data_IF_361723347608
#
_entry.id   IF_361723347608
#
_cell.length_a   1.000
_cell.length_b   1.000
_cell.length_c   1.000
_cell.angle_alpha   90.00
_cell.angle_beta   90.00
_cell.angle_gamma   90.00
#
_symmetry.space_group_name_H-M   'P 1'
#
loop_
_entity.id
_entity.type
_entity.pdbx_description
1 polymer ?
#
# COMPACT_ATOMS: atom_id res chain seq x y z
N UNK A 1 8.31 2.51 -3.91
CA UNK A 1 9.13 3.25 -3.01
C UNK A 1 9.12 4.60 -2.41
N UNK A 2 9.02 5.42 -2.99
CA UNK A 2 8.75 6.50 -2.16
C UNK A 2 7.72 6.56 -1.12
N UNK A 3 6.59 6.28 -1.15
CA UNK A 3 5.50 6.03 -0.42
C UNK A 3 5.93 5.14 0.87
N UNK A 4 6.08 4.06 0.41
CA UNK A 4 6.93 2.95 1.82
C UNK A 4 7.86 4.07 2.60
N UNK A 5 8.63 4.93 1.99
CA UNK A 5 9.94 5.70 2.56
C UNK A 5 8.83 6.97 3.74
N UNK A 6 8.02 7.79 2.88
CA UNK A 6 6.85 8.71 3.70
C UNK A 6 6.35 7.77 4.73
N UNK A 7 5.92 6.75 4.66
CA UNK A 7 5.83 5.82 5.81
C UNK A 7 6.47 5.38 6.91
N UNK A 8 7.72 5.87 7.09
CA UNK A 8 8.68 5.90 7.79
C UNK A 8 8.54 7.29 8.83
N UNK A 9 8.31 8.20 7.81
CA UNK A 9 8.55 9.42 8.65
C UNK A 9 6.92 9.92 9.62
N UNK A 10 5.69 8.78 9.00
CA UNK A 10 4.76 8.64 9.61
C UNK A 10 4.19 8.07 10.80
N UNK A 11 5.05 7.32 10.79
CA UNK A 11 5.03 6.15 11.96
C UNK A 11 6.14 6.35 13.02
N UNK A 12 7.12 7.03 12.56
CA UNK A 12 8.46 7.29 13.08
C UNK A 12 9.35 6.26 13.64
N UNK A 13 9.74 5.30 12.71
CA UNK A 13 9.57 3.89 12.23
C UNK A 13 11.19 4.16 11.98
N UNK A 14 12.07 3.20 11.86
CA UNK A 14 13.75 3.43 11.25
C UNK A 14 13.72 2.75 9.62
N UNK A 15 13.78 3.65 8.73
CA UNK A 15 13.82 2.70 7.20
C UNK A 15 14.55 1.32 7.17
N UNK A 16 15.59 1.63 8.16
CA UNK A 16 16.56 0.62 8.21
C UNK A 16 16.19 -0.96 9.03
N UNK A 17 14.75 -0.45 9.16
CA UNK A 17 14.01 -1.68 10.16
C UNK A 17 13.66 -2.89 9.31
N UNK A 18 13.75 -4.17 9.40
CA UNK A 18 13.52 -5.51 8.70
C UNK A 18 12.37 -5.31 8.39
N UNK A 19 10.99 -5.08 8.93
CA UNK A 19 9.81 -4.88 8.56
C UNK A 19 9.64 -3.71 7.12
N UNK A 20 10.51 -2.60 7.37
CA UNK A 20 10.26 -1.74 6.35
C UNK A 20 11.22 -2.32 4.98
N UNK A 21 11.91 -3.18 5.26
CA UNK A 21 13.14 -3.71 3.83
C UNK A 21 12.25 -3.98 3.64
N UNK A 22 11.35 -5.57 4.29
CA UNK A 22 10.47 -5.68 3.23
C UNK A 22 9.16 -5.59 2.94
N UNK A 23 8.80 -4.48 3.61
CA UNK A 23 8.17 -3.65 2.80
C UNK A 23 8.27 -3.35 1.58
N UNK A 24 9.34 -1.94 2.06
CA UNK A 24 10.12 -1.88 0.50
C UNK A 24 9.91 -3.10 -0.69
N UNK A 25 10.60 -4.37 -0.32
CA UNK A 25 10.86 -5.55 -1.02
C UNK A 25 9.64 -6.00 -1.68
N UNK A 26 8.63 -5.75 -1.15
CA UNK A 26 7.03 -6.55 -1.51
C UNK A 26 6.30 -5.41 -2.06
N UNK A 27 6.22 -4.60 -1.63
CA UNK A 27 5.66 -3.05 -2.36
C UNK A 27 5.93 -2.80 -3.24
N UNK A 28 6.60 -3.37 -4.65
CA UNK A 28 6.85 -3.52 -5.89
C UNK A 28 5.73 -4.03 -6.67
N UNK A 29 4.99 -5.20 -5.38
CA UNK A 29 3.98 -5.61 -6.25
C UNK A 29 2.60 -4.84 -6.48
N UNK A 30 2.65 -3.54 -5.91
CA UNK A 30 1.81 -2.19 -6.03
C UNK A 30 1.86 -1.34 -7.46
N UNK A 31 3.50 -1.96 -8.05
CA UNK A 31 3.96 -0.96 -9.06
C UNK A 31 2.71 -0.84 -10.54
N UNK A 32 1.84 -2.10 -10.36
CA UNK A 32 0.73 -1.85 -11.10
C UNK A 32 -0.50 -0.68 -11.82
N UNK A 33 -0.11 -0.48 -9.86
CA UNK A 33 -1.09 0.98 -9.52
C UNK A 33 -0.73 2.28 -9.90
N UNK A 34 0.43 2.11 -9.82
CA UNK A 34 1.76 3.42 -10.41
C UNK A 34 1.33 3.80 -11.67
N UNK A 35 1.58 3.04 -12.16
CA UNK A 35 1.34 2.32 -13.36
C UNK A 35 0.00 2.80 -14.13
N UNK A 36 -0.76 2.05 -13.52
CA UNK A 36 -2.44 2.03 -14.89
C UNK A 36 -3.14 3.28 -14.21
N UNK A 37 -2.79 3.76 -12.84
CA UNK A 37 -3.86 5.17 -12.23
C UNK A 37 -2.99 6.69 -12.03
N UNK A 38 -1.74 6.39 -12.18
CA UNK A 38 -0.95 7.25 -11.92
C UNK A 38 -0.09 7.24 -10.90
N UNK A 39 1.09 7.86 -10.77
CA UNK A 39 2.23 7.73 -9.66
C UNK A 39 1.50 8.40 -8.34
N UNK A 40 1.08 9.36 -8.15
CA UNK A 40 0.27 10.04 -6.83
C UNK A 40 -0.30 8.73 -6.11
N UNK A 41 -1.03 7.79 -7.12
CA UNK A 41 -2.13 6.92 -6.47
C UNK A 41 -0.72 5.63 -6.07
N UNK A 42 0.33 5.60 -6.96
CA UNK A 42 1.30 4.92 -6.71
C UNK A 42 1.73 4.68 -5.30
N UNK A 43 2.51 5.96 -5.15
CA UNK A 43 3.00 6.41 -3.69
C UNK A 43 1.99 6.56 -2.72
N UNK A 44 0.37 6.58 -2.82
CA UNK A 44 -0.35 6.71 -2.02
C UNK A 44 -0.45 4.78 -0.90
N UNK A 45 -0.71 4.36 -2.69
CA UNK A 45 -0.49 2.37 -2.08
C UNK A 45 0.72 2.17 -1.47
N UNK A 46 1.80 2.43 -1.67
CA UNK A 46 3.33 2.55 -1.01
C UNK A 46 2.65 2.90 0.70
N UNK A 47 2.50 3.92 0.60
CA UNK A 47 2.49 4.33 2.08
C UNK A 47 0.94 3.44 2.75
N UNK A 48 0.01 3.17 2.48
CA UNK A 48 -0.97 2.48 2.86
C UNK A 48 -0.64 1.05 3.14
N UNK A 49 0.86 0.47 2.40
CA UNK A 49 0.80 -0.78 2.77
C UNK A 49 2.35 -1.10 3.65
N UNK A 50 3.52 0.33 3.73
CA UNK A 50 4.03 0.37 4.51
C UNK A 50 3.64 0.32 6.29
N UNK A 51 2.34 1.16 6.49
CA UNK A 51 1.05 1.40 7.21
C UNK A 51 0.48 -0.04 7.95
N UNK A 52 0.55 -0.27 6.72
CA UNK A 52 -0.36 -2.25 7.11
C UNK A 52 0.69 -2.80 7.62
N UNK A 53 1.82 -3.10 6.88
CA UNK A 53 2.90 -4.04 7.59
C UNK A 53 3.04 -3.72 8.85
N UNK A 54 3.66 -2.85 9.08
CA UNK A 54 3.92 -2.42 10.71
C UNK A 54 2.16 -2.66 12.11
N UNK A 55 1.58 -2.62 11.06
CA UNK A 55 0.26 -3.31 11.91
C UNK A 55 0.22 -4.84 12.12
N UNK A 56 0.36 -5.31 11.41
CA UNK A 56 0.53 -6.85 11.14
C UNK A 56 1.14 -8.21 11.95
N UNK A 57 2.17 -6.72 12.45
CA UNK A 57 3.48 -8.09 13.27
C UNK A 57 2.87 -8.66 14.22
N UNK A 58 1.23 -8.14 15.23
CA UNK A 58 0.68 -9.13 16.14
C UNK A 58 -0.36 -10.19 15.40
N UNK A 59 -0.51 -11.43 15.78
CA UNK A 59 -1.32 -12.16 14.92
C UNK A 59 -3.21 -11.76 15.18
N UNK A 60 -3.73 -11.36 13.94
CA UNK A 60 -5.18 -11.01 14.25
C UNK A 60 -6.41 -12.48 13.73
N UNK A 61 -6.72 -12.47 14.78
CA UNK A 61 -7.92 -13.65 14.69
C UNK A 61 -6.62 -14.90 14.60
N UNK A 62 -5.83 -15.05 15.28
CA UNK A 62 -5.01 -16.48 15.67
C UNK A 62 -3.98 -16.64 13.99
N UNK A 63 -4.22 -15.98 12.71
CA UNK A 63 -3.45 -15.77 12.11
C UNK A 63 -2.46 -14.73 11.75
N UNK A 64 -1.11 -15.11 11.51
CA UNK A 64 0.04 -14.10 11.65
C UNK A 64 -0.12 -13.50 9.98
N UNK A 65 -0.65 -12.18 10.22
CA UNK A 65 -0.37 -11.20 8.86
C UNK A 65 0.78 -11.27 8.16
N UNK A 66 1.62 -11.12 8.82
CA UNK A 66 3.37 -10.67 8.85
C UNK A 66 4.08 -10.98 7.32
N UNK A 67 3.26 -11.65 6.63
CA UNK A 67 3.59 -11.78 5.01
C UNK A 67 3.46 -10.70 4.50
N UNK A 68 4.01 -9.69 4.17
CA UNK A 68 4.30 -8.09 3.58
C UNK A 68 3.44 -8.56 1.74
N UNK A 69 4.01 -9.78 0.97
CA UNK A 69 3.24 -9.88 -0.38
C UNK A 69 1.38 -10.40 0.17
N UNK A 70 1.41 -11.09 1.08
CA UNK A 70 -0.22 -11.19 1.38
C UNK A 70 -1.31 -9.91 2.15
N UNK A 71 -0.31 -8.89 2.42
CA UNK A 71 -0.90 -7.26 2.79
C UNK A 71 -0.52 -6.78 1.86
N UNK A 72 0.27 -6.60 0.63
CA UNK A 72 0.03 -5.76 -0.11
C UNK A 72 -0.82 -6.24 -1.42
N UNK A 73 -1.13 -7.44 -0.89
CA UNK A 73 -2.74 -8.27 -2.14
C UNK A 73 -3.53 -7.56 -1.35
N UNK A 74 -3.49 -7.68 -0.06
CA UNK A 74 -5.13 -6.90 0.44
C UNK A 74 -4.91 -5.31 0.38
N UNK A 75 -4.19 -4.85 0.39
CA UNK A 75 -4.03 -3.37 0.03
C UNK A 75 -4.83 -2.79 -1.51
N UNK A 76 -3.66 -3.79 -2.54
CA UNK A 76 -4.32 -3.91 -3.42
C UNK A 76 -6.27 -4.30 -3.70
N UNK A 77 -6.29 -5.34 -3.22
CA UNK A 77 -7.60 -5.19 -3.30
C UNK A 77 -8.80 -4.49 -3.07
N UNK A 78 -8.37 -3.82 -1.87
CA UNK A 78 -8.72 -2.33 -1.64
C UNK A 78 -9.08 -1.31 -2.49
N UNK A 79 -7.46 -0.99 -2.66
CA UNK A 79 -7.57 0.58 -3.49
C UNK A 79 -8.01 0.25 -4.98
N UNK A 80 -7.72 -0.62 -5.34
CA UNK A 80 -8.15 -0.78 -7.25
C UNK A 80 -9.65 -0.57 -7.31
N UNK A 81 -10.61 -1.31 -6.62
CA UNK A 81 -12.08 -0.79 -7.14
C UNK A 81 -12.54 0.66 -6.05
N UNK A 82 -11.72 1.07 -5.17
CA UNK A 82 -11.92 2.46 -4.84
C UNK A 82 -11.59 3.21 -5.88
N UNK A 83 -10.46 3.36 -6.31
CA UNK A 83 -9.95 3.85 -7.27
C UNK A 83 -10.79 4.24 -8.93
N UNK A 84 -11.39 3.19 -9.42
CA UNK A 84 -12.39 2.92 -10.31
C UNK A 84 -13.46 3.24 -9.94
N UNK A 85 -14.37 3.69 -8.55
CA UNK A 85 -15.40 4.01 -8.53
C UNK A 85 -15.44 5.50 -8.55
N UNK A 86 -14.33 5.83 -7.81
CA UNK A 86 -13.88 7.95 -8.15
C UNK A 86 -14.50 8.16 -9.46
N UNK A 87 -12.86 7.47 -10.29
CA UNK A 87 -12.99 7.53 -11.66
C UNK A 87 -14.17 7.44 -12.46
N UNK A 88 -14.83 6.63 -12.67
CA UNK A 88 -16.38 6.59 -13.15
C UNK A 88 -17.06 6.74 -13.00
N UNK A 89 -16.94 7.58 -11.73
CA UNK A 89 -17.89 9.31 -11.58
C UNK A 89 -17.75 10.22 -11.91
N UNK A 90 -16.27 10.62 -11.93
CA UNK A 90 -15.65 11.76 -12.55
C UNK A 90 -16.32 11.20 -14.07
N UNK A 91 -15.93 10.12 -14.91
CA UNK A 91 -16.07 10.54 -16.34
C UNK A 91 -17.77 10.32 -16.49
N UNK A 92 -18.73 10.33 -15.78
CA UNK A 92 -20.19 10.35 -15.70
C UNK A 92 -20.59 12.23 -15.44
N UNK A 93 -19.82 12.64 -14.95
CA UNK A 93 -20.63 14.29 -14.39
C UNK A 93 -19.75 14.96 -15.58
N UNK A 94 -18.96 14.69 -16.73
CA UNK A 94 -18.24 15.35 -17.52
C UNK A 94 -19.43 15.06 -18.96
N UNK A 95 -20.58 14.48 -18.44
CA UNK A 95 -21.23 14.09 -19.62
C UNK A 95 -22.98 14.90 -19.74
#
# INVERSE_FOLDING_TARGET
MMGIFLGTLTRSVNANDAPLILAALFGTTLAPIAGKFGWFLGVLAGLIHSSAVLSVGIPKAGLNLYNNGFVAGIVATVMVPVIRSFRNNVDQEKI
#
